data_IF_790997482922
#
_entry.id   IF_790997482922
#
_cell.length_a   1.000
_cell.length_b   1.000
_cell.length_c   1.000
_cell.angle_alpha   90.00
_cell.angle_beta   90.00
_cell.angle_gamma   90.00
#
_symmetry.space_group_name_H-M   'P 1'
#
loop_
_entity.id
_entity.type
_entity.pdbx_description
1 polymer ?
#
# COMPACT_ATOMS: atom_id res chain seq x y z
N UNK A 1 -14.55 6.91 4.97
CA UNK A 1 -13.95 7.71 5.88
C UNK A 1 -12.48 7.51 4.32
N UNK A 2 -11.76 8.55 4.54
CA UNK A 2 -10.89 8.79 3.22
C UNK A 2 -9.29 8.23 3.89
N UNK A 3 -8.66 7.86 2.91
CA UNK A 3 -7.48 7.22 3.43
C UNK A 3 -6.62 7.89 2.02
N UNK A 4 -5.39 7.66 2.76
CA UNK A 4 -4.20 8.27 2.14
C UNK A 4 -2.95 7.23 2.03
N UNK A 5 -2.81 6.80 0.90
CA UNK A 5 -1.94 5.23 1.33
C UNK A 5 -0.62 5.79 -0.20
N UNK A 6 0.47 5.85 0.68
CA UNK A 6 1.83 6.12 -0.31
C UNK A 6 2.97 4.83 -0.54
N UNK A 7 2.56 3.85 -0.68
CA UNK A 7 3.69 2.68 -0.72
C UNK A 7 4.58 3.23 -2.37
N UNK A 8 5.95 3.55 -2.36
CA UNK A 8 6.83 2.90 -3.16
C UNK A 8 6.73 3.88 -4.31
N UNK A 9 5.31 5.08 -4.11
CA UNK A 9 5.34 6.56 -5.04
C UNK A 9 5.63 7.24 -4.08
N UNK A 10 5.93 8.41 -5.04
CA UNK A 10 6.17 9.95 -3.78
C UNK A 10 4.81 10.18 -4.16
N UNK A 11 3.87 10.32 -4.93
CA UNK A 11 2.67 10.58 -4.95
C UNK A 11 1.40 9.14 -4.39
N UNK A 12 1.01 9.83 -3.06
CA UNK A 12 0.05 8.81 -1.91
C UNK A 12 -1.19 9.44 -2.53
N UNK A 13 -1.68 8.38 -3.18
CA UNK A 13 -3.04 8.16 -3.73
C UNK A 13 -4.32 8.12 -2.34
N UNK A 14 -5.40 8.26 -2.78
CA UNK A 14 -6.64 8.73 -1.87
C UNK A 14 -7.50 7.37 -2.49
N UNK A 15 -7.97 7.22 -1.06
CA UNK A 15 -9.13 5.78 -1.15
C UNK A 15 -10.34 5.98 -0.71
N UNK A 16 -11.18 5.55 -0.71
CA UNK A 16 -12.80 5.50 -0.14
C UNK A 16 -12.70 4.10 0.78
N UNK A 17 -12.72 3.99 2.50
CA UNK A 17 -12.50 3.27 3.08
C UNK A 17 -14.17 3.30 3.88
N UNK A 18 -14.66 2.86 3.78
CA UNK A 18 -15.67 2.84 4.66
C UNK A 18 -15.80 2.89 6.46
N UNK A 19 -16.41 3.59 6.93
CA UNK A 19 -15.92 3.25 8.36
C UNK A 19 -15.79 2.07 9.39
N UNK A 20 -16.28 0.96 8.95
CA UNK A 20 -15.97 -0.17 9.63
C UNK A 20 -15.41 -0.94 9.46
N UNK A 21 -14.30 -0.33 8.00
CA UNK A 21 -12.99 -1.22 8.09
C UNK A 21 -11.84 -0.21 8.29
N UNK A 22 -12.33 0.69 8.93
CA UNK A 22 -10.99 1.53 9.08
C UNK A 22 -9.63 1.14 10.07
N UNK A 23 -10.22 0.09 11.34
CA UNK A 23 -9.43 -0.13 12.36
C UNK A 23 -8.89 -0.94 11.91
N UNK A 24 -9.24 -1.82 10.74
CA UNK A 24 -9.10 -3.51 10.25
C UNK A 24 -8.00 -3.04 8.90
N UNK A 25 -7.66 -1.92 8.70
CA UNK A 25 -6.94 -1.32 7.68
C UNK A 25 -5.39 -2.06 7.67
N UNK A 26 -4.88 -1.89 9.41
CA UNK A 26 -3.22 -2.07 9.63
C UNK A 26 -3.25 -3.28 10.05
N UNK A 27 -4.36 -4.45 10.06
CA UNK A 27 -4.25 -5.73 10.11
C UNK A 27 -3.93 -6.41 8.87
N UNK A 28 -5.31 -6.03 8.11
CA UNK A 28 -5.14 -6.64 6.94
C UNK A 28 -3.76 -6.34 6.11
N UNK A 29 -3.62 -5.00 6.40
CA UNK A 29 -1.66 -4.84 5.70
C UNK A 29 -0.89 -5.64 6.23
N UNK A 30 -0.53 -6.45 7.24
CA UNK A 30 0.20 -7.20 7.65
C UNK A 30 0.00 -8.30 6.92
N UNK A 31 -1.29 -9.07 7.28
CA UNK A 31 -1.68 -10.24 6.63
C UNK A 31 -1.54 -9.49 4.81
N UNK A 32 -1.50 -8.88 4.29
CA UNK A 32 -1.02 -8.49 2.82
C UNK A 32 0.52 -8.70 2.71
N UNK A 33 0.99 -7.95 4.18
CA UNK A 33 2.73 -8.37 4.25
C UNK A 33 2.92 -9.78 3.59
N UNK A 34 2.38 -10.62 4.35
CA UNK A 34 2.84 -11.87 4.34
C UNK A 34 1.85 -13.03 3.69
N UNK A 35 1.26 -12.43 3.06
CA UNK A 35 0.54 -13.12 1.78
C UNK A 35 1.67 -12.89 0.71
N UNK A 36 2.14 -11.79 0.39
CA UNK A 36 2.86 -11.68 -0.46
C UNK A 36 4.11 -12.32 -0.54
N UNK A 37 4.68 -12.48 0.96
CA UNK A 37 6.49 -13.08 1.11
C UNK A 37 5.74 -14.48 0.32
N UNK A 38 4.24 -15.17 0.78
CA UNK A 38 4.32 -16.50 0.26
C UNK A 38 4.18 -16.61 -0.89
N UNK A 39 3.83 -15.88 -1.82
CA UNK A 39 3.74 -16.45 -2.87
C UNK A 39 5.19 -16.92 -3.76
N UNK A 40 5.40 -18.10 -4.38
CA UNK A 40 6.45 -18.79 -4.77
C UNK A 40 6.84 -18.05 -6.01
N UNK A 41 5.97 -17.45 -6.72
CA UNK A 41 6.47 -16.84 -8.43
C UNK A 41 7.32 -15.52 -8.56
N UNK A 42 7.73 -15.71 -9.34
CA UNK A 42 8.55 -14.11 -9.98
C UNK A 42 7.20 -13.40 -10.15
N UNK A 43 7.50 -12.58 -8.96
CA UNK A 43 6.38 -11.25 -9.79
C UNK A 43 6.48 -10.14 -9.96
N UNK A 44 6.00 -9.87 -11.09
CA UNK A 44 5.83 -9.01 -12.02
C UNK A 44 6.56 -7.71 -11.09
N UNK A 45 6.48 -7.69 -10.35
CA UNK A 45 6.63 -6.21 -9.35
C UNK A 45 7.90 -6.59 -8.43
N UNK A 46 8.71 -7.82 -8.47
CA UNK A 46 9.53 -7.53 -8.18
C UNK A 46 10.55 -6.45 -8.39
N UNK A 47 10.97 -5.24 -7.57
CA UNK A 47 11.94 -3.77 -7.68
C UNK A 47 13.12 -4.41 -7.18
N UNK A 48 14.13 -4.06 -7.91
CA UNK A 48 15.66 -3.86 -7.00
C UNK A 48 15.63 -2.51 -6.16
N UNK A 49 15.78 -2.90 -5.39
CA UNK A 49 16.10 -1.20 -4.48
C UNK A 49 17.38 -0.85 -4.04
N UNK A 50 18.11 -0.04 -3.94
CA UNK A 50 19.42 0.03 -3.21
C UNK A 50 19.10 1.83 -2.53
N UNK A 51 19.76 1.53 -1.12
CA UNK A 51 19.95 2.83 -0.11
C UNK A 51 21.36 3.18 -0.47
N UNK A 52 21.59 4.55 -0.82
CA UNK A 52 23.09 4.69 -0.93
C UNK A 52 22.93 6.18 0.04
N UNK A 53 24.39 6.31 1.38
CA UNK A 53 24.15 6.85 2.16
C UNK A 53 24.50 8.26 1.46
N UNK A 54 25.15 9.25 2.10
CA UNK A 54 25.51 10.84 2.25
C UNK A 54 26.77 10.66 1.75
N UNK A 55 27.64 9.74 1.95
CA UNK A 55 29.35 9.42 1.21
C UNK A 55 29.51 8.37 0.20
N UNK A 56 27.89 8.33 -0.67
CA UNK A 56 28.10 7.35 -1.80
C UNK A 56 28.35 6.24 -1.62
N UNK A 57 28.34 5.43 -0.25
CA UNK A 57 28.43 4.09 -0.03
C UNK A 57 27.27 3.38 0.05
N UNK A 58 26.84 2.03 -0.43
CA UNK A 58 26.06 1.41 -0.69
C UNK A 58 25.63 1.05 1.31
N UNK A 59 24.32 1.36 1.10
CA UNK A 59 24.18 0.44 2.69
C UNK A 59 23.35 -0.54 2.14
N UNK A 60 22.60 -0.93 1.55
CA UNK A 60 21.92 -1.97 1.17
C UNK A 60 20.92 -1.68 -0.22
N UNK A 61 21.57 -3.01 -1.26
CA UNK A 61 20.74 -3.55 -2.50
C UNK A 61 19.78 -5.07 -2.41
N UNK A 62 18.54 -4.77 -2.36
CA UNK A 62 17.64 -5.81 -2.19
C UNK A 62 16.70 -5.99 -3.17
N UNK A 63 15.67 -7.07 -3.92
CA UNK A 63 15.14 -7.00 -4.59
C UNK A 63 13.72 -6.97 -2.98
N UNK A 64 12.86 -6.29 -3.92
CA UNK A 64 11.67 -6.09 -2.76
C UNK A 64 10.17 -6.52 -4.01
N UNK A 65 9.02 -6.95 -3.21
CA UNK A 65 8.55 -7.01 -3.49
C UNK A 65 7.20 -5.61 -3.71
N UNK A 66 7.31 -4.51 -4.70
CA UNK A 66 6.92 -3.58 -4.51
C UNK A 66 5.23 -3.87 -4.85
N UNK A 67 4.16 -3.14 -4.26
CA UNK A 67 2.63 -3.66 -4.38
C UNK A 67 2.08 -1.74 -4.03
N UNK A 68 1.15 -1.30 -5.62
CA UNK A 68 0.91 -0.38 -5.29
C UNK A 68 -0.46 -0.05 -3.66
N UNK A 69 -1.12 1.44 -3.83
CA UNK A 69 -2.23 0.94 -3.11
C UNK A 69 -3.04 0.19 -3.85
N UNK A 70 -3.22 0.55 -5.12
CA UNK A 70 -3.94 -0.07 -5.35
C UNK A 70 -4.22 -1.67 -5.56
N UNK A 71 -2.99 -2.42 -5.37
CA UNK A 71 -2.53 -3.53 -5.52
C UNK A 71 -3.50 -4.28 -3.95
N UNK A 72 -2.88 -3.47 -3.34
CA UNK A 72 -3.61 -3.32 -1.35
C UNK A 72 -5.30 -3.58 -1.85
N UNK A 73 -5.76 -2.51 -1.98
CA UNK A 73 -7.18 -2.36 -2.33
C UNK A 73 -7.79 -3.51 -3.18
N UNK A 74 -7.88 -3.81 -4.36
CA UNK A 74 -7.81 -5.00 -4.58
C UNK A 74 -7.65 -6.65 -3.98
N UNK A 75 -6.36 -6.77 -3.19
CA UNK A 75 -7.06 -7.97 -2.55
C UNK A 75 -7.39 -7.89 -1.21
N UNK A 76 -7.65 -7.10 -0.41
CA UNK A 76 -8.75 -6.58 0.06
C UNK A 76 -10.32 -6.82 -0.52
N UNK A 77 -10.90 -6.76 -1.55
CA UNK A 77 -11.83 -6.25 -2.31
C UNK A 77 -12.08 -7.90 -2.56
N UNK A 78 -11.21 -8.81 -3.21
CA UNK A 78 -11.38 -10.36 -3.30
C UNK A 78 -10.99 -11.20 -2.16
N UNK A 79 -10.44 -10.99 -1.04
CA UNK A 79 -9.89 -11.84 -0.23
C UNK A 79 -10.39 -11.19 1.04
N UNK A 80 -10.98 -10.17 1.50
CA UNK A 80 -11.60 -9.43 2.85
C UNK A 80 -13.46 -9.56 2.30
N UNK A 81 -13.36 -8.98 1.29
CA UNK A 81 -14.92 -8.04 1.41
C UNK A 81 -15.85 -9.45 0.19
N UNK A 82 -15.04 -9.50 -0.56
CA UNK A 82 -15.30 -10.56 -1.59
C UNK A 82 -16.68 -9.65 -2.41
N UNK A 83 -16.21 -8.37 -2.91
CA UNK A 83 -16.89 -7.26 -3.41
C UNK A 83 -16.39 -6.04 -3.45
N UNK A 84 -16.80 -4.94 -4.15
CA UNK A 84 -15.61 -4.24 -4.25
C UNK A 84 -16.37 -2.75 -3.30
N UNK A 85 -15.61 -3.03 -2.00
CA UNK A 85 -16.42 -2.29 -1.24
C UNK A 85 -15.06 -1.02 -0.43
N UNK A 86 -13.80 -1.29 -1.12
CA UNK A 86 -12.51 -0.14 -1.39
C UNK A 86 -12.11 0.58 -2.20
N UNK A 87 -12.05 1.63 -2.28
CA UNK A 87 -12.02 2.13 -3.95
C UNK A 87 -10.90 3.23 -4.07
N UNK A 88 -9.99 3.48 -5.11
CA UNK A 88 -9.53 4.68 -5.23
C UNK A 88 -10.32 5.58 -5.53
N UNK A 89 -10.39 7.06 -4.96
CA UNK A 89 -11.20 8.44 -5.28
C UNK A 89 -9.91 9.50 -5.96
N UNK A 90 -10.36 10.69 -6.49
CA UNK A 90 -9.40 11.51 -7.31
C UNK A 90 -9.01 12.21 -5.44
N UNK A 91 -7.56 12.85 -6.28
CA UNK A 91 -7.21 13.65 -4.65
C UNK A 91 -8.55 14.96 -3.89
N UNK A 92 -8.71 14.39 -2.88
CA UNK A 92 -9.37 15.82 -2.23
C UNK A 92 -8.76 17.59 -2.39
N UNK A 93 -9.56 18.29 -2.40
CA UNK A 93 -8.51 19.95 -2.76
C UNK A 93 -7.50 20.03 -0.75
N UNK A 94 -7.96 19.55 -0.42
CA UNK A 94 -6.92 19.67 1.18
C UNK A 94 -6.96 18.34 1.79
N UNK A 95 -5.91 17.84 2.67
CA UNK A 95 -6.13 17.14 3.35
C UNK A 95 -6.35 16.61 4.53
N UNK A 96 -7.99 17.39 4.78
CA UNK A 96 -8.26 17.92 6.05
C UNK A 96 -9.04 16.47 6.57
N UNK A 97 -9.85 15.87 5.28
CA UNK A 97 -10.71 14.99 5.52
C UNK A 97 -10.12 13.44 5.67
N UNK A 98 -8.98 13.33 5.35
CA UNK A 98 -8.20 12.15 5.43
C UNK A 98 -7.92 11.50 7.13
N UNK A 99 -8.65 10.54 7.48
CA UNK A 99 -8.76 10.41 8.77
C UNK A 99 -7.91 9.45 9.51
N UNK A 100 -7.28 8.45 7.82
CA UNK A 100 -6.18 7.65 8.54
C UNK A 100 -4.87 8.09 6.87
N UNK A 101 -3.96 8.39 7.45
CA UNK A 101 -2.62 8.10 6.62
C UNK A 101 -1.69 7.61 6.55
N UNK A 102 -2.01 6.40 6.11
CA UNK A 102 -0.76 5.17 5.72
C UNK A 102 0.35 5.02 4.84
N UNK A 103 1.47 6.30 5.76
CA UNK A 103 2.82 6.56 5.03
C UNK A 103 3.95 5.12 4.86
N UNK A 104 4.48 4.83 4.31
CA UNK A 104 5.59 3.93 4.18
C UNK A 104 6.36 4.48 3.78
#
# INVERSE_FOLDING_TARGET
>A
MIMKISYFSPDGFYYYVPDQYAEQMDEWRIEFSDFLQSLECKHPFTQYTESINYEGELEYAVFVRCFGGDDFMDWINVEKLNSRGVYRIPSPPDDSEVGLKINF
#
